data_IF_661431736856
#
_entry.id   IF_661431736856
#
_cell.length_a   1.000
_cell.length_b   1.000
_cell.length_c   1.000
_cell.angle_alpha   90.00
_cell.angle_beta   90.00
_cell.angle_gamma   90.00
#
_symmetry.space_group_name_H-M   'P 1'
#
loop_
_entity.id
_entity.type
_entity.pdbx_description
1 polymer ?
#
# COMPACT_ATOMS: atom_id res chain seq x y z
N UNK A 1 13.58 -7.98 17.94
CA UNK A 1 12.21 -6.72 17.32
C UNK A 1 12.97 -5.70 16.66
N UNK A 2 12.42 -5.34 15.02
CA UNK A 2 12.45 -4.30 14.73
C UNK A 2 11.91 -2.83 15.57
N UNK A 3 12.75 -1.99 16.09
CA UNK A 3 11.75 -0.62 16.99
C UNK A 3 11.40 0.31 15.82
N UNK A 4 10.54 0.71 16.02
CA UNK A 4 10.25 2.16 15.42
C UNK A 4 9.68 1.97 13.34
N UNK A 5 9.39 0.87 13.23
CA UNK A 5 8.57 -0.22 12.04
C UNK A 5 7.39 0.89 12.09
N UNK A 6 7.33 1.60 10.56
CA UNK A 6 6.15 2.52 10.00
C UNK A 6 5.33 1.55 9.35
N UNK A 7 5.95 0.69 8.40
CA UNK A 7 4.25 0.05 7.72
C UNK A 7 4.95 -1.88 7.35
N UNK A 8 4.15 -2.33 7.15
CA UNK A 8 4.70 -3.98 6.50
C UNK A 8 3.78 -4.21 6.02
N UNK A 9 3.88 -5.48 4.92
CA UNK A 9 3.16 -6.39 4.20
C UNK A 9 3.49 -7.86 4.05
N UNK A 10 2.89 -8.97 4.44
CA UNK A 10 3.08 -10.08 4.23
C UNK A 10 3.16 -10.43 2.62
N UNK A 11 3.68 -11.84 2.73
CA UNK A 11 4.11 -12.67 1.06
C UNK A 11 2.85 -12.84 1.18
N UNK A 12 1.93 -13.36 0.26
CA UNK A 12 0.64 -14.17 -0.35
C UNK A 12 0.54 -15.63 1.00
N UNK A 13 1.78 -16.33 1.07
CA UNK A 13 2.03 -17.46 1.79
C UNK A 13 1.75 -16.85 3.30
N UNK A 14 1.88 -15.86 3.50
CA UNK A 14 2.20 -15.34 5.30
C UNK A 14 3.64 -16.16 5.56
N UNK A 15 4.56 -15.76 4.88
CA UNK A 15 5.66 -17.00 5.48
C UNK A 15 6.99 -15.94 5.59
N UNK A 16 6.63 -14.67 4.71
CA UNK A 16 7.59 -13.78 4.85
C UNK A 16 7.17 -12.72 4.71
N UNK A 17 7.73 -11.81 6.09
CA UNK A 17 7.53 -10.17 5.84
C UNK A 17 8.51 -9.35 5.73
N UNK A 18 7.81 -7.88 4.83
CA UNK A 18 8.74 -7.13 4.47
C UNK A 18 8.30 -6.02 5.23
N UNK A 19 9.26 -5.40 6.15
CA UNK A 19 8.93 -4.28 7.05
C UNK A 19 9.86 -2.82 6.80
N UNK A 20 9.06 -2.05 6.41
CA UNK A 20 10.14 -0.65 6.86
C UNK A 20 9.79 -0.18 7.97
N UNK A 21 11.04 -0.15 8.50
CA UNK A 21 11.46 0.33 9.77
C UNK A 21 12.87 1.61 9.75
N UNK A 22 12.15 2.53 10.41
CA UNK A 22 12.85 3.99 10.84
C UNK A 22 12.80 4.53 11.96
N UNK A 23 13.58 5.97 12.44
CA UNK A 23 12.92 6.81 13.73
C UNK A 23 12.27 7.62 12.84
N UNK A 24 11.41 8.33 13.91
CA UNK A 24 9.87 8.91 13.19
C UNK A 24 10.46 10.36 12.23
N UNK A 25 11.67 10.89 12.43
CA UNK A 25 11.58 11.71 11.68
C UNK A 25 13.52 11.32 11.17
N UNK A 26 13.75 10.42 10.83
CA UNK A 26 15.16 10.09 9.90
C UNK A 26 14.33 9.42 8.96
N UNK A 27 15.93 8.93 8.35
CA UNK A 27 15.47 7.42 7.00
C UNK A 27 15.26 6.43 7.75
N UNK A 28 14.37 5.65 6.82
CA UNK A 28 14.02 4.20 6.65
C UNK A 28 14.59 3.00 6.14
N UNK A 29 14.87 2.01 6.36
CA UNK A 29 14.96 0.86 6.21
C UNK A 29 13.91 -0.03 5.52
N UNK A 30 14.04 -0.92 4.56
CA UNK A 30 12.99 -2.29 4.23
C UNK A 30 14.00 -2.96 4.35
N UNK A 31 13.24 -4.50 5.34
CA UNK A 31 13.90 -5.58 5.53
C UNK A 31 13.11 -6.34 5.77
N UNK A 32 13.67 -7.34 4.72
CA UNK A 32 12.93 -8.52 4.55
C UNK A 32 13.18 -9.91 4.48
N UNK A 33 12.31 -10.84 5.67
CA UNK A 33 12.50 -12.44 5.80
C UNK A 33 11.49 -12.67 6.33
N UNK A 34 11.93 -13.97 7.18
CA UNK A 34 10.88 -14.96 7.32
C UNK A 34 10.05 -14.53 8.69
N UNK A 35 8.62 -14.64 8.34
CA UNK A 35 7.64 -14.18 9.59
C UNK A 35 8.04 -15.26 11.31
N UNK A 36 8.54 -13.96 12.00
CA UNK A 36 9.15 -14.71 13.33
C UNK A 36 10.46 -14.85 13.05
N UNK A 37 11.47 -14.53 11.72
CA UNK A 37 12.88 -15.18 12.07
C UNK A 37 13.60 -14.13 11.48
N UNK A 38 15.12 -13.85 11.52
CA UNK A 38 16.01 -13.17 11.15
C UNK A 38 15.57 -12.47 9.73
N UNK A 39 15.31 -10.96 9.65
CA UNK A 39 14.97 -10.60 8.54
C UNK A 39 16.42 -9.35 8.06
N UNK A 40 17.01 -9.66 6.57
CA UNK A 40 18.12 -9.20 5.76
C UNK A 40 17.14 -7.87 5.63
N UNK A 41 18.45 -6.45 5.50
CA UNK A 41 18.29 -5.49 5.55
C UNK A 41 18.23 -4.72 3.58
N UNK A 42 17.20 -4.87 3.08
CA UNK A 42 16.99 -4.63 1.59
C UNK A 42 17.63 -3.71 0.65
N UNK A 43 17.03 -2.10 1.23
CA UNK A 43 17.42 -0.78 0.87
C UNK A 43 16.80 -0.05 2.17
N UNK A 44 17.90 1.17 2.03
CA UNK A 44 17.76 2.72 2.59
C UNK A 44 16.91 3.92 2.01
N UNK A 45 16.20 4.90 2.60
CA UNK A 45 15.54 5.94 1.98
C UNK A 45 15.81 6.90 3.22
N UNK A 46 15.64 8.43 2.89
CA UNK A 46 15.01 9.01 3.73
C UNK A 46 13.41 8.55 3.38
N UNK A 47 12.76 8.21 2.83
CA UNK A 47 11.14 7.86 2.66
C UNK A 47 11.16 6.52 2.35
N UNK A 48 9.98 5.87 2.47
CA UNK A 48 10.15 4.28 1.99
C UNK A 48 8.13 4.07 1.84
N UNK A 49 7.93 4.12 0.96
CA UNK A 49 6.30 3.52 0.91
C UNK A 49 6.12 2.52 1.36
N UNK A 50 4.87 1.92 2.44
CA UNK A 50 4.39 0.70 2.46
C UNK A 50 4.85 -0.46 1.38
N UNK A 51 5.46 -1.47 1.62
CA UNK A 51 6.12 -2.30 0.60
C UNK A 51 4.33 -3.14 0.13
N UNK A 52 5.22 -3.65 -1.19
CA UNK A 52 4.06 -4.52 -1.81
C UNK A 52 4.62 -5.88 -2.39
N UNK A 53 4.20 -6.68 -2.20
CA UNK A 53 4.04 -8.31 -2.82
C UNK A 53 3.58 -8.47 -3.67
N UNK A 54 4.76 -8.78 -4.80
CA UNK A 54 4.77 -9.61 -5.87
C UNK A 54 4.26 -11.00 -5.95
N UNK A 55 3.74 -11.37 -7.04
CA UNK A 55 3.66 -13.31 -7.55
C UNK A 55 4.57 -13.46 -7.15
N UNK A 56 5.89 -13.34 -7.74
CA UNK A 56 7.07 -13.92 -7.19
C UNK A 56 7.54 -14.02 -6.26
N UNK A 57 7.39 -13.44 -4.93
CA UNK A 57 7.89 -13.30 -4.10
C UNK A 57 8.86 -12.10 -4.32
N UNK A 58 8.47 -11.30 -5.36
CA UNK A 58 9.72 -9.38 -5.13
C UNK A 58 8.63 -9.00 -4.19
N UNK A 59 9.53 -8.02 -3.63
CA UNK A 59 9.07 -7.17 -2.86
C UNK A 59 9.48 -5.38 -3.63
N UNK A 60 8.23 -4.45 -3.52
CA UNK A 60 7.88 -3.23 -4.42
C UNK A 60 7.75 -2.40 -3.52
N UNK A 61 9.05 -1.16 -3.32
CA UNK A 61 8.70 -0.16 -2.79
C UNK A 61 9.43 1.09 -3.73
N UNK A 62 8.37 2.29 -3.27
CA UNK A 62 8.94 3.50 -3.60
C UNK A 62 9.91 4.15 -2.70
N UNK A 63 11.11 4.24 -3.16
CA UNK A 63 12.32 5.08 -2.44
C UNK A 63 12.22 6.43 -2.27
N UNK A 64 12.39 7.24 -1.62
CA UNK A 64 12.53 8.84 -1.12
C UNK A 64 11.62 9.56 -2.46
N UNK A 65 10.24 8.68 -2.49
CA UNK A 65 9.13 9.70 -3.34
C UNK A 65 9.28 9.40 -4.85
N UNK A 66 10.09 9.40 -5.60
CA UNK A 66 10.96 8.95 -7.08
C UNK A 66 10.79 7.90 -7.68
N UNK A 67 11.64 6.79 -6.75
CA UNK A 67 12.66 5.30 -7.53
C UNK A 67 11.30 4.58 -7.13
N UNK A 68 10.97 3.83 -7.82
CA UNK A 68 10.20 2.30 -7.48
C UNK A 68 11.42 1.49 -7.48
N UNK A 69 11.30 0.75 -6.90
CA UNK A 69 12.47 -0.72 -6.94
C UNK A 69 11.75 -2.18 -6.50
N UNK A 70 12.31 -2.94 -7.21
CA UNK A 70 11.91 -4.26 -6.71
C UNK A 70 13.10 -5.20 -6.11
N UNK A 71 12.89 -5.84 -5.25
CA UNK A 71 13.88 -6.42 -4.26
C UNK A 71 13.07 -7.82 -4.60
N UNK A 72 14.56 -8.17 -4.54
CA UNK A 72 14.47 -10.04 -4.83
C UNK A 72 15.20 -10.42 -4.24
N UNK A 73 15.42 -11.97 -3.50
CA UNK A 73 15.90 -12.60 -2.81
C UNK A 73 16.89 -13.59 -3.79
N UNK A 74 18.20 -13.20 -4.64
CA UNK A 74 19.26 -13.93 -4.73
C UNK A 74 19.72 -15.42 -4.66
N UNK A 75 19.30 -15.94 -5.42
CA UNK A 75 19.33 -17.65 -5.04
C UNK A 75 21.06 -18.07 -4.90
N UNK A 76 21.81 -17.45 -5.31
CA UNK A 76 23.26 -18.24 -4.85
C UNK A 76 23.60 -17.36 -3.49
N UNK A 77 23.39 -16.39 -2.89
CA UNK A 77 23.94 -15.79 -1.52
C UNK A 77 22.95 -15.66 -0.92
N UNK A 78 21.44 -15.98 -1.10
CA UNK A 78 20.47 -15.56 -0.08
C UNK A 78 20.42 -14.33 -0.11
N UNK A 79 21.15 -13.15 -0.44
CA UNK A 79 20.96 -11.95 0.31
C UNK A 79 19.45 -11.50 -0.65
N UNK A 80 19.35 -9.93 -0.09
CA UNK A 80 18.55 -9.02 -1.26
C UNK A 80 19.10 -8.46 -2.37
N UNK A 81 19.15 -8.40 -3.35
CA UNK A 81 19.27 -7.95 -4.79
C UNK A 81 18.05 -6.96 -4.98
N UNK A 82 18.52 -5.35 -5.40
CA UNK A 82 17.75 -4.52 -5.47
C UNK A 82 17.49 -4.21 -7.67
N UNK A 83 16.74 -4.45 -7.72
CA UNK A 83 16.30 -4.20 -9.37
C UNK A 83 15.80 -2.94 -9.25
N UNK A 84 15.56 -1.79 -10.31
CA UNK A 84 15.09 -0.64 -10.64
C UNK A 84 13.67 -0.61 -11.44
N UNK A 85 12.79 0.06 -11.17
CA UNK A 85 11.61 -0.07 -12.02
C UNK A 85 11.57 0.78 -12.34
N UNK A 86 11.46 0.62 -14.16
CA UNK A 86 10.99 2.04 -15.18
C UNK A 86 9.90 2.42 -14.75
N UNK A 87 9.58 3.64 -14.16
CA UNK A 87 8.90 4.63 -13.64
C UNK A 87 9.07 6.20 -14.84
N UNK A 88 9.22 6.26 -15.86
CA UNK A 88 9.84 7.24 -16.59
C UNK A 88 7.78 7.65 -17.04
N UNK A 89 7.13 6.63 -17.60
CA UNK A 89 6.00 7.07 -17.63
C UNK A 89 4.69 7.48 -16.94
N UNK A 90 4.79 7.26 -15.53
CA UNK A 90 4.44 7.84 -14.19
C UNK A 90 4.70 8.91 -13.99
N UNK A 91 6.02 9.52 -14.09
CA UNK A 91 6.95 10.55 -13.86
C UNK A 91 6.59 11.83 -14.92
N UNK A 92 6.51 11.33 -15.82
CA UNK A 92 6.68 12.06 -17.53
C UNK A 92 4.77 12.65 -16.98
N UNK A 93 3.63 12.07 -16.55
CA UNK A 93 2.78 12.38 -17.05
C UNK A 93 1.70 12.81 -15.29
N UNK A 94 2.65 11.72 -14.33
CA UNK A 94 1.98 12.98 -12.73
C UNK A 94 3.09 12.95 -11.92
N UNK A 95 3.63 14.18 -12.27
CA UNK A 95 4.58 14.93 -11.57
C UNK A 95 4.21 15.15 -10.17
N UNK A 96 5.25 14.41 -9.05
CA UNK A 96 4.75 14.07 -7.88
C UNK A 96 5.36 13.73 -7.01
N UNK A 97 5.39 13.08 -5.41
CA UNK A 97 6.33 12.25 -4.69
C UNK A 97 4.69 11.13 -5.31
N UNK A 98 5.40 9.71 -5.17
CA UNK A 98 4.76 8.69 -5.08
C UNK A 98 4.84 8.66 -3.54
N UNK A 99 3.70 8.36 -2.98
CA UNK A 99 3.86 8.16 -1.19
C UNK A 99 3.46 6.45 -1.47
N UNK A 100 2.43 6.13 -2.13
CA UNK A 100 1.95 4.51 -1.86
C UNK A 100 2.17 3.95 -2.86
N UNK A 101 2.32 2.77 -3.29
CA UNK A 101 2.57 2.16 -4.25
C UNK A 101 2.13 0.36 -3.66
N UNK A 102 0.76 -0.22 -4.08
CA UNK A 102 0.25 -1.48 -3.89
C UNK A 102 0.05 -1.72 -5.31
N UNK A 103 0.55 -3.40 -5.63
CA UNK A 103 0.53 -4.10 -6.23
C UNK A 103 -0.81 -4.31 -6.32
N UNK A 104 -1.47 -4.90 -7.90
CA UNK A 104 -2.67 -5.56 -8.05
C UNK A 104 -3.06 -7.39 -7.51
N UNK A 105 -3.57 -7.47 -6.98
CA UNK A 105 -3.73 -9.15 -7.05
C UNK A 105 -3.25 -10.12 -7.99
N UNK A 106 -3.46 -9.61 -9.06
CA UNK A 106 -3.13 -10.52 -10.32
C UNK A 106 -1.61 -10.17 -10.71
N UNK A 107 -1.29 -9.28 -10.47
CA UNK A 107 0.34 -8.66 -10.93
C UNK A 107 0.54 -7.97 -11.52
N UNK A 108 -0.74 -7.40 -12.25
CA UNK A 108 -0.68 -6.59 -13.70
C UNK A 108 -1.15 -4.86 -13.44
N UNK A 109 -1.19 -4.47 -12.52
CA UNK A 109 -0.90 -3.36 -12.08
C UNK A 109 -0.81 -2.89 -11.14
N UNK A 110 0.14 -1.40 -10.94
CA UNK A 110 0.31 -0.95 -9.49
C UNK A 110 -0.71 0.22 -9.35
N UNK A 111 -1.04 0.48 -8.09
CA UNK A 111 -2.18 1.46 -7.64
C UNK A 111 -1.21 2.24 -7.00
N UNK A 112 -1.13 3.39 -7.46
CA UNK A 112 -0.29 4.60 -6.59
C UNK A 112 -1.00 5.77 -6.02
N UNK A 113 -0.43 6.61 -5.15
CA UNK A 113 -0.58 7.48 -4.52
C UNK A 113 0.67 9.01 -5.07
N UNK A 114 -0.26 9.60 -5.67
CA UNK A 114 0.78 10.78 -6.12
C UNK A 114 0.36 12.07 -5.99
N UNK A 115 0.82 12.58 -4.86
CA UNK A 115 0.44 14.21 -4.62
C UNK A 115 -1.13 14.48 -4.22
N UNK A 116 -1.19 13.13 -3.66
CA UNK A 116 -2.78 13.03 -3.11
C UNK A 116 -3.94 12.36 -4.10
N UNK A 117 -3.34 12.09 -5.40
CA UNK A 117 -4.39 11.49 -6.41
C UNK A 117 -4.11 10.42 -6.78
N UNK A 118 -5.12 9.25 -6.79
CA UNK A 118 -5.19 8.07 -7.16
C UNK A 118 -5.06 7.96 -8.57
N UNK A 119 -3.48 7.04 -8.39
CA UNK A 119 -2.88 6.82 -10.02
C UNK A 119 -2.82 5.48 -10.25
N UNK A 120 -2.97 4.61 -11.66
CA UNK A 120 -3.15 3.47 -11.66
C UNK A 120 -2.27 3.35 -13.15
N UNK A 121 -0.97 2.70 -13.20
CA UNK A 121 -0.18 1.93 -13.89
C UNK A 121 -0.49 0.49 -14.20
N UNK A 122 0.12 0.01 -15.48
CA UNK A 122 0.04 -1.13 -15.88
C UNK A 122 1.64 -1.38 -15.79
N UNK A 123 1.76 -2.80 -15.41
CA UNK A 123 2.91 -3.41 -14.81
C UNK A 123 3.17 -4.29 -16.19
N UNK A 124 4.57 -3.91 -17.20
CA UNK A 124 4.84 -4.77 -18.10
C UNK A 124 6.46 -5.38 -18.09
N UNK A 125 6.75 -6.51 -18.26
CA UNK A 125 8.12 -7.09 -18.26
C UNK A 125 8.62 -6.77 -19.46
N UNK A 126 10.18 -5.99 -19.39
CA UNK A 126 10.83 -5.38 -20.64
C UNK A 126 11.43 -6.75 -21.53
N UNK A 127 11.44 -6.55 -22.80
CA UNK A 127 12.43 -8.17 -23.22
C UNK A 127 13.63 -8.18 -22.54
N UNK A 128 14.46 -7.12 -21.65
CA UNK A 128 15.30 -7.10 -20.99
C UNK A 128 15.05 -8.19 -19.83
N UNK A 129 13.76 -8.41 -19.30
CA UNK A 129 12.94 -9.32 -18.05
C UNK A 129 13.31 -8.28 -16.85
N UNK A 130 13.86 -6.63 -17.08
CA UNK A 130 13.36 -5.50 -16.16
C UNK A 130 11.91 -5.21 -16.13
N UNK A 131 11.10 -4.52 -15.28
CA UNK A 131 10.16 -4.21 -15.17
C UNK A 131 10.03 -2.78 -15.75
N UNK A 132 8.04 -2.47 -15.68
CA UNK A 132 8.08 -0.75 -16.13
C UNK A 132 6.50 -0.62 -15.84
N UNK A 133 6.37 0.69 -15.27
CA UNK A 133 4.73 0.80 -15.17
C UNK A 133 4.28 1.52 -16.30
N UNK A 134 3.55 1.51 -17.02
CA UNK A 134 3.27 2.12 -17.87
C UNK A 134 1.73 2.29 -18.33
N UNK A 135 1.25 2.95 -19.31
CA UNK A 135 -0.19 3.29 -19.40
C UNK A 135 -0.83 4.04 -17.98
N UNK A 136 0.06 5.13 -17.56
CA UNK A 136 -0.89 5.81 -16.23
C UNK A 136 -1.57 6.61 -16.65
N UNK A 137 -3.02 6.35 -15.53
CA UNK A 137 -3.76 7.30 -15.61
C UNK A 137 -4.72 7.83 -14.29
N UNK A 138 -4.93 8.25 -14.12
CA UNK A 138 -5.91 8.73 -13.01
C UNK A 138 -7.25 7.96 -12.71
N UNK A 139 -7.52 7.38 -11.54
CA UNK A 139 -8.93 7.08 -11.29
C UNK A 139 -9.34 7.59 -9.74
N UNK A 140 -10.69 7.74 -9.96
CA UNK A 140 -11.40 8.14 -8.65
C UNK A 140 -11.49 9.84 -9.09
N UNK A 141 -11.15 10.47 -9.77
CA UNK A 141 -11.05 11.75 -9.99
C UNK A 141 -12.49 12.82 -8.78
N UNK A 142 -13.39 12.09 -8.54
CA UNK A 142 -14.13 12.73 -7.28
C UNK A 142 -13.70 13.01 -6.02
N UNK A 143 -12.32 12.22 -6.17
CA UNK A 143 -11.68 12.37 -4.54
C UNK A 143 -10.50 13.37 -4.36
N UNK A 144 -10.40 14.18 -5.43
CA UNK A 144 -9.75 15.51 -5.78
C UNK A 144 -8.04 14.93 -5.49
N UNK A 145 -7.04 15.69 -4.84
CA UNK A 145 -5.77 15.08 -4.06
C UNK A 145 -5.69 14.72 -2.43
N UNK A 146 -7.45 14.71 -2.42
CA UNK A 146 -7.17 14.34 -0.16
C UNK A 146 -6.77 12.34 -0.24
N UNK A 147 -6.12 11.67 -1.54
CA UNK A 147 -5.59 10.02 -1.07
C UNK A 147 -4.62 10.25 -0.21
N UNK A 148 -4.84 9.42 0.80
CA UNK A 148 -3.50 9.42 1.60
C UNK A 148 -3.35 7.99 1.68
N UNK A 149 -3.92 6.88 1.85
CA UNK A 149 -3.64 5.51 1.32
C UNK A 149 -4.79 4.59 0.76
N UNK A 150 -3.93 3.46 0.09
CA UNK A 150 -5.14 2.63 -0.94
C UNK A 150 -4.66 1.10 -0.29
N UNK A 151 -5.84 0.23 -0.91
CA UNK A 151 -5.87 -0.87 -1.19
C UNK A 151 -6.74 -1.74 -1.68
N UNK A 152 -6.37 -2.95 -2.34
CA UNK A 152 -7.06 -3.92 -3.23
C UNK A 152 -8.49 -4.41 -2.89
N UNK A 153 -9.84 -4.44 -2.73
CA UNK A 153 -10.39 -5.03 -2.23
C UNK A 153 -10.68 -6.55 -2.90
N UNK A 154 -10.83 -6.08 -4.77
CA UNK A 154 -10.33 -7.41 -5.35
C UNK A 154 -9.73 -6.81 -6.41
N UNK A 155 -10.14 -7.64 -7.48
CA UNK A 155 -8.83 -7.25 -8.51
C UNK A 155 -9.26 -6.05 -9.65
N UNK A 156 -10.42 -5.75 -8.88
CA UNK A 156 -10.96 -4.42 -9.90
C UNK A 156 -11.76 -3.32 -8.83
N UNK A 157 -11.89 -3.32 -7.77
CA UNK A 157 -11.80 -2.11 -6.79
C UNK A 157 -11.06 -2.52 -5.74
N UNK A 158 -11.00 -1.39 -5.19
CA UNK A 158 -9.98 -0.47 -4.26
C UNK A 158 -10.83 0.33 -2.96
N UNK A 159 -10.29 0.61 -2.07
CA UNK A 159 -10.59 0.99 -1.29
C UNK A 159 -9.68 2.28 -0.60
N UNK A 160 -10.12 3.46 -0.61
CA UNK A 160 -8.64 4.82 -0.08
C UNK A 160 -9.03 5.12 1.25
N UNK A 161 -8.43 5.67 2.05
CA UNK A 161 -8.52 6.61 2.95
C UNK A 161 -8.02 8.44 2.60
N UNK A 162 -8.50 9.39 3.29
CA UNK A 162 -8.70 10.20 2.66
C UNK A 162 -8.36 11.37 3.42
N UNK A 163 -7.61 12.47 3.73
CA UNK A 163 -7.44 14.20 4.37
C UNK A 163 -8.76 14.59 4.29
N UNK A 164 -10.15 13.91 4.26
CA UNK A 164 -11.77 14.62 3.89
C UNK A 164 -12.32 14.21 4.94
N UNK A 165 -12.46 15.19 5.80
CA UNK A 165 -13.44 15.00 7.50
C UNK A 165 -14.69 14.57 6.99
N UNK A 166 -15.61 14.86 6.14
CA UNK A 166 -16.76 14.66 5.44
C UNK A 166 -16.71 13.07 4.82
N UNK A 167 -15.72 12.86 4.42
CA UNK A 167 -15.78 11.59 3.50
C UNK A 167 -14.19 10.82 3.74
N UNK A 168 -14.15 10.30 4.95
CA UNK A 168 -12.58 9.50 5.51
C UNK A 168 -11.95 8.49 4.30
N UNK A 169 -13.38 7.93 4.24
CA UNK A 169 -13.15 6.59 3.13
C UNK A 169 -13.95 6.21 1.99
N UNK A 170 -13.63 6.05 0.97
CA UNK A 170 -14.28 6.19 -0.59
C UNK A 170 -13.59 4.38 -1.29
N UNK A 171 -14.28 4.47 -2.51
CA UNK A 171 -14.28 3.19 -2.78
C UNK A 171 -13.88 3.75 -4.60
N UNK A 172 -13.09 2.87 -5.27
CA UNK A 172 -12.93 3.14 -6.26
C UNK A 172 -12.75 1.78 -7.46
N UNK A 173 -13.53 2.09 -8.52
CA UNK A 173 -13.41 0.80 -9.74
C UNK A 173 -12.31 1.49 -10.08
N UNK A 174 -12.07 0.40 -11.42
CA UNK A 174 -10.92 0.48 -11.97
C UNK A 174 -11.32 1.66 -12.97
N UNK A 175 -12.84 1.53 -13.26
CA UNK A 175 -13.13 2.84 -14.54
C UNK A 175 -13.24 4.13 -13.89
N UNK A 176 -12.61 4.24 -12.74
CA UNK A 176 -12.52 5.26 -12.09
C UNK A 176 -13.90 5.79 -11.49
N UNK A 177 -14.99 5.29 -11.72
CA UNK A 177 -16.42 5.55 -10.65
C UNK A 177 -15.79 5.45 -9.00
N UNK A 178 -16.46 6.52 -8.12
CA UNK A 178 -16.17 6.34 -6.88
C UNK A 178 -16.93 6.44 -6.29
N UNK A 179 -17.15 6.09 -4.85
CA UNK A 179 -18.49 5.99 -3.89
C UNK A 179 -17.92 6.31 -2.50
N UNK A 180 -18.29 7.22 -1.67
CA UNK A 180 -18.19 7.43 -0.51
C UNK A 180 -18.64 6.09 0.70
N UNK A 181 -17.47 5.72 1.31
CA UNK A 181 -17.78 4.62 2.43
C UNK A 181 -18.42 5.40 3.22
N UNK A 182 -19.29 4.24 4.64
CA UNK A 182 -19.61 5.03 5.95
C UNK A 182 -18.41 5.64 6.50
N UNK A 183 -18.35 7.11 6.68
CA UNK A 183 -17.49 7.60 8.16
C UNK A 183 -17.74 7.56 9.41
N UNK A 184 -18.96 7.14 9.81
CA UNK A 184 -19.44 7.25 11.21
C UNK A 184 -18.73 6.06 12.41
N UNK A 185 -18.20 6.54 13.60
CA UNK A 185 -17.36 6.10 14.24
C UNK A 185 -15.90 6.12 13.58
N UNK A 186 -15.51 6.79 12.77
CA UNK A 186 -13.93 7.18 12.64
C UNK A 186 -13.68 8.29 13.24
N UNK A 187 -12.36 8.42 13.66
CA UNK A 187 -11.77 9.51 14.07
C UNK A 187 -10.51 10.08 13.09
N UNK A 188 -10.64 11.18 12.22
CA UNK A 188 -9.00 11.67 11.99
C UNK A 188 -7.88 11.67 12.65
N UNK A 189 -6.85 12.03 12.07
CA UNK A 189 -6.64 11.16 10.36
C UNK A 189 -6.67 9.94 10.51
N UNK A 190 -7.77 9.14 9.20
CA UNK A 190 -7.45 8.01 8.79
C UNK A 190 -6.31 7.67 8.00
N UNK A 191 -5.08 7.02 8.20
CA UNK A 191 -3.84 6.96 8.40
C UNK A 191 -3.19 6.32 6.93
N UNK A 192 -4.04 4.83 7.14
CA UNK A 192 -3.80 3.84 6.51
C UNK A 192 -4.95 2.72 6.50
N UNK A 193 -5.25 2.16 4.84
CA UNK A 193 -5.97 0.96 4.94
C UNK A 193 -5.52 -0.43 4.56
N UNK A 194 -6.11 -1.71 4.97
CA UNK A 194 -5.67 -2.88 4.23
C UNK A 194 -7.16 -3.37 4.45
N UNK A 195 -7.18 -4.22 2.97
CA UNK A 195 -8.48 -4.89 2.73
C UNK A 195 -8.12 -5.70 1.86
N UNK A 196 -9.17 -6.67 1.97
CA UNK A 196 -9.60 -7.90 0.75
C UNK A 196 -11.20 -8.26 1.01
N UNK A 197 -11.43 -8.78 0.17
CA UNK A 197 -13.16 -9.13 -0.41
C UNK A 197 -13.86 -8.80 0.77
N UNK A 198 -13.82 -9.74 1.82
CA UNK A 198 -14.43 -9.66 2.83
C UNK A 198 -14.47 -8.91 4.22
N UNK A 199 -13.37 -8.02 4.01
CA UNK A 199 -13.29 -6.73 4.96
C UNK A 199 -12.07 -5.65 4.66
N UNK A 200 -12.79 -4.45 5.00
CA UNK A 200 -11.91 -3.73 5.20
C UNK A 200 -11.56 -3.30 6.51
N UNK A 201 -10.14 -2.72 6.79
CA UNK A 201 -9.34 -2.69 8.25
C UNK A 201 -8.86 -1.68 7.74
N UNK A 202 -9.44 -0.18 8.26
CA UNK A 202 -8.40 1.08 8.46
C UNK A 202 -7.97 1.74 9.87
N UNK A 203 -6.46 2.46 9.89
CA UNK A 203 -5.77 3.07 11.30
C UNK A 203 -6.64 4.41 10.87
N UNK A 204 -7.25 4.79 12.25
CA UNK A 204 -7.29 5.73 12.91
C UNK A 204 -6.68 6.72 13.65
N UNK A 205 -7.21 7.72 13.98
CA UNK A 205 -6.20 8.35 15.48
C UNK A 205 -6.20 7.87 16.83
N UNK A 206 -6.89 6.64 16.78
CA UNK A 206 -7.21 5.56 18.10
C UNK A 206 -6.74 4.26 18.13
N UNK A 207 -6.57 3.77 16.68
CA UNK A 207 -5.55 2.82 16.72
C UNK A 207 -7.05 1.76 15.01
N UNK A 208 -6.98 0.58 15.07
CA UNK A 208 -7.75 -0.45 13.93
C UNK A 208 -9.21 -0.82 14.04
N UNK A 209 -9.53 -0.09 13.28
CA UNK A 209 -11.15 -0.33 13.17
C UNK A 209 -11.42 -1.43 11.81
N UNK A 210 -12.49 -2.11 11.78
CA UNK A 210 -12.89 -2.78 10.74
C UNK A 210 -14.13 -3.07 10.54
N UNK A 211 -14.42 -2.71 8.96
CA UNK A 211 -15.24 -2.98 8.83
C UNK A 211 -15.94 -4.29 7.70
N UNK A 212 -16.61 -4.47 7.97
CA UNK A 212 -16.99 -6.57 7.56
C UNK A 212 -18.08 -5.86 5.68
N UNK A 213 -17.57 -7.39 4.81
CA UNK A 213 -18.16 -6.75 3.52
C UNK A 213 -20.03 -7.71 4.46
N UNK A 214 -20.72 -6.71 4.44
CA UNK A 214 -22.57 -7.20 4.73
C UNK A 214 -23.28 -7.13 3.21
N UNK A 215 -23.79 -7.78 2.89
CA UNK A 215 -25.35 -8.13 2.19
C UNK A 215 -25.95 -7.21 2.28
N UNK A 216 -26.41 -6.45 3.45
CA UNK A 216 -27.06 -5.48 3.61
C UNK A 216 -27.08 -4.22 3.71
N UNK A 217 -27.02 -2.75 3.23
CA UNK A 217 -26.27 -1.74 2.69
C UNK A 217 -26.48 -0.82 4.06
N UNK A 218 -27.72 -0.95 4.81
CA UNK A 218 -28.19 -0.39 5.98
C UNK A 218 -27.62 -0.75 7.30
N UNK A 219 -26.52 -0.15 8.09
CA UNK A 219 -26.23 -0.94 9.41
C UNK A 219 -24.54 -1.11 8.90
N UNK A 220 -23.87 -0.79 8.14
CA UNK A 220 -22.53 -0.65 7.89
C UNK A 220 -21.33 0.23 8.96
N UNK A 221 -20.78 -0.33 9.97
CA UNK A 221 -20.53 0.22 11.04
C UNK A 221 -19.00 0.02 10.93
N UNK A 222 -17.82 0.92 11.81
CA UNK A 222 -16.89 0.60 11.82
C UNK A 222 -16.51 0.54 13.59
N UNK A 223 -16.04 -0.96 13.63
CA UNK A 223 -16.44 -1.55 14.99
C UNK A 223 -14.76 -1.47 14.85
N UNK A 224 -14.33 -1.23 16.49
CA UNK A 224 -13.11 -1.04 17.00
C UNK A 224 -12.66 -2.57 17.01
N UNK A 225 -11.49 -3.17 16.52
CA UNK A 225 -10.49 -4.27 16.53
C UNK A 225 -9.59 -4.33 17.75
N UNK A 226 -10.44 -4.65 19.18
CA UNK A 226 -9.83 -4.17 20.54
C UNK A 226 -8.10 -4.42 20.42
N UNK A 227 -8.04 -5.72 20.40
CA UNK A 227 -6.28 -5.74 20.52
C UNK A 227 -5.37 -4.43 19.68
N UNK A 228 -5.82 -4.27 18.34
CA UNK A 228 -5.14 -3.48 17.80
C UNK A 228 -5.67 -1.69 18.22
N UNK A 229 -6.19 -1.55 19.08
CA UNK A 229 -6.98 0.12 19.39
C UNK A 229 -5.58 0.57 20.52
N UNK A 230 -4.40 0.83 19.29
CA UNK A 230 -3.36 1.73 19.95
C UNK A 230 -3.44 2.78 19.14
N UNK A 231 -2.88 3.77 18.83
CA UNK A 231 -2.55 4.71 18.68
C UNK A 231 -1.03 4.55 18.10
N UNK A 232 -1.26 4.90 16.28
CA UNK A 232 -0.29 4.98 15.62
C UNK A 232 -0.11 3.00 14.96
N UNK A 233 -0.84 2.24 15.73
CA UNK A 233 -1.39 0.37 14.87
C UNK A 233 -1.57 0.70 13.47
N UNK A 234 -0.66 0.40 12.34
CA UNK A 234 -1.22 -0.13 10.97
C UNK A 234 -1.66 -1.52 11.04
N UNK A 235 -2.75 -1.46 10.00
CA UNK A 235 -3.32 -2.88 9.64
C UNK A 235 -1.95 -3.67 8.73
N UNK A 236 -2.05 -4.97 8.84
CA UNK A 236 -1.22 -5.46 7.95
C UNK A 236 -1.66 -6.81 7.17
N UNK A 237 -1.80 -7.15 6.05
CA UNK A 237 -2.81 -8.22 5.07
C UNK A 237 -1.32 -8.83 4.51
N UNK A 238 -1.87 -10.14 3.78
CA UNK A 238 -1.20 -10.77 2.79
C UNK A 238 -1.82 -9.61 1.56
N UNK A 239 -0.43 -9.47 0.66
CA UNK A 239 -0.66 -9.30 -0.35
C UNK A 239 -1.35 -10.11 -1.53
#
# INVERSE_FOLDING_TARGET
>A
ALTDQRSAAFSRSGRDVASVAGPPNGGASLWIGPNGGQALRATDGRTLSRPSWALDDAVWVVVDGNSVVRVIREQASGQPARIPVDSAAVTSRFPGSITELQLSRDGTRAAMVIDGEAVLAGIEQTAGGDFALTYPRRIGFGLGDSVVSLSWRTGDDMVVTRNDPAHPVSYVNLDGVNSDGPGNNLVLPVSAVAANPSAVYVADARGVLQLLATTEPSGQSWSELRPFMVPGTVPVMPG
#
